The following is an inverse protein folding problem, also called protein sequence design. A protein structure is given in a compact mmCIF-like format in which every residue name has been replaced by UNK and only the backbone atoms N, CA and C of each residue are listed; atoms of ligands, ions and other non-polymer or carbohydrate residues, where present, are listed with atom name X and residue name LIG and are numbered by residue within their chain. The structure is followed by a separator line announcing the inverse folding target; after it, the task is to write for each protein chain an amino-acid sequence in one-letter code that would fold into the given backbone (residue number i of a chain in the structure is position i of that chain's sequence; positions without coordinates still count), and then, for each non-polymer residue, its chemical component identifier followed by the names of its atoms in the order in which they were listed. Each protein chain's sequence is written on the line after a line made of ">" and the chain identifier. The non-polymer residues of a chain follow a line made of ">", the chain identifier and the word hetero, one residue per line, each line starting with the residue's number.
data_IF_211779200782
#
_entry.id   IF_211779200782
#
_cell.length_a   1.000
_cell.length_b   1.000
_cell.length_c   1.000
_cell.angle_alpha   90.00
_cell.angle_beta   90.00
_cell.angle_gamma   90.00
#
_symmetry.space_group_name_H-M   'P 1'
#
loop_
_entity.id
_entity.type
_entity.pdbx_description
1 polymer ?
#
# COMPACT_ATOMS: atom_id res chain seq x y z
N UNK A 1 5.44 -9.16 -17.37
CA UNK A 1 5.92 -9.09 -18.65
C UNK A 1 7.15 -10.28 -18.56
N UNK A 2 8.18 -10.16 -17.61
CA UNK A 2 9.51 -11.03 -17.36
C UNK A 2 8.79 -12.47 -16.69
N UNK A 3 8.37 -12.21 -16.04
CA UNK A 3 7.58 -13.77 -15.01
C UNK A 3 6.44 -14.79 -16.30
N UNK A 4 5.52 -13.72 -17.08
CA UNK A 4 5.05 -14.58 -17.80
C UNK A 4 5.58 -14.82 -18.66
N UNK A 5 7.03 -14.66 -19.07
CA UNK A 5 7.66 -14.90 -20.51
C UNK A 5 8.57 -16.31 -19.75
N UNK A 6 8.84 -16.35 -18.70
CA UNK A 6 9.38 -17.56 -17.94
C UNK A 6 8.60 -18.69 -18.01
N UNK A 7 7.34 -18.43 -17.86
CA UNK A 7 6.29 -19.21 -17.49
C UNK A 7 5.86 -19.97 -18.56
N UNK A 8 5.48 -18.76 -19.83
CA UNK A 8 5.31 -19.45 -21.31
C UNK A 8 3.80 -19.53 -21.15
N UNK A 9 3.22 -20.29 -20.62
CA UNK A 9 2.38 -21.50 -20.93
C UNK A 9 0.73 -21.14 -19.69
N UNK A 10 -0.24 -21.57 -20.08
CA UNK A 10 -0.91 -21.07 -19.21
C UNK A 10 -1.38 -22.48 -18.02
N UNK A 11 -1.12 -24.17 -18.88
CA UNK A 11 -0.68 -25.26 -18.03
C UNK A 11 0.24 -24.89 -17.17
N UNK A 12 1.26 -24.27 -16.70
CA UNK A 12 2.33 -24.66 -16.34
C UNK A 12 2.21 -23.21 -15.38
N UNK A 13 1.53 -22.13 -15.55
CA UNK A 13 0.82 -21.62 -14.31
C UNK A 13 -0.07 -21.73 -13.21
N UNK A 14 -1.08 -22.69 -14.25
CA UNK A 14 -1.60 -23.63 -13.01
C UNK A 14 -1.53 -24.55 -11.97
N UNK A 15 -0.24 -25.20 -12.58
CA UNK A 15 0.87 -26.15 -11.97
C UNK A 15 1.59 -25.24 -10.85
N UNK A 16 2.20 -24.24 -11.14
CA UNK A 16 2.84 -23.33 -10.41
C UNK A 16 2.07 -22.60 -9.62
N UNK A 17 0.43 -22.69 -9.71
CA UNK A 17 0.23 -22.02 -8.69
C UNK A 17 -0.46 -22.98 -7.64
N UNK A 18 -0.90 -24.16 -8.39
CA UNK A 18 -1.01 -25.42 -7.09
C UNK A 18 -0.01 -25.90 -6.32
N UNK A 19 1.44 -25.78 -6.54
CA UNK A 19 2.40 -26.23 -6.60
C UNK A 19 2.43 -25.31 -5.49
N UNK A 20 2.77 -24.29 -5.51
CA UNK A 20 2.97 -23.08 -4.28
C UNK A 20 2.24 -22.41 -2.95
N UNK A 21 0.89 -22.94 -3.72
CA UNK A 21 -0.13 -23.27 -2.56
C UNK A 21 -0.19 -24.33 -1.49
N UNK A 22 0.38 -25.66 -2.11
CA UNK A 22 0.46 -27.35 -1.42
C UNK A 22 1.89 -26.76 -0.76
N UNK A 23 2.74 -26.09 -1.15
CA UNK A 23 4.10 -26.33 -0.29
C UNK A 23 4.31 -25.28 0.83
N UNK A 24 3.26 -23.91 1.03
CA UNK A 24 3.10 -23.16 1.82
C UNK A 24 2.66 -24.02 2.86
N UNK A 25 1.26 -24.68 2.30
CA UNK A 25 0.48 -24.95 3.14
C UNK A 25 0.90 -26.35 3.95
N UNK A 26 1.98 -27.12 3.49
CA UNK A 26 2.79 -28.15 3.97
C UNK A 26 4.14 -27.66 4.52
N UNK A 27 4.44 -26.87 4.72
CA UNK A 27 5.67 -26.14 5.40
C UNK A 27 4.97 -25.65 6.52
N UNK A 28 4.22 -24.53 6.92
CA UNK A 28 3.27 -23.98 7.68
C UNK A 28 2.31 -23.39 7.11
N UNK A 29 1.13 -23.84 8.25
CA UNK A 29 0.18 -23.89 7.61
C UNK A 29 -1.05 -22.34 8.45
N UNK A 30 -0.25 -21.38 9.20
CA UNK A 30 -0.21 -20.40 9.81
C UNK A 30 0.16 -19.43 8.69
N UNK A 31 0.99 -19.63 8.12
CA UNK A 31 1.54 -18.83 6.84
C UNK A 31 0.71 -18.56 6.15
N UNK A 32 -0.21 -19.18 5.63
CA UNK A 32 -1.29 -19.53 4.34
C UNK A 32 -2.24 -18.49 4.89
N UNK A 33 -2.30 -16.90 5.03
CA UNK A 33 -3.56 -15.80 5.17
C UNK A 33 -4.52 -16.08 3.77
N UNK A 34 -5.87 -15.45 4.32
CA UNK A 34 -6.73 -14.49 3.10
C UNK A 34 -5.78 -13.60 2.37
N UNK A 35 -4.76 -12.75 3.18
CA UNK A 35 -4.19 -11.35 2.16
C UNK A 35 -2.98 -12.40 1.49
N UNK A 36 -2.29 -13.38 1.75
CA UNK A 36 -1.42 -13.84 1.09
C UNK A 36 -2.01 -14.55 -0.19
N UNK A 37 -3.27 -15.10 0.57
CA UNK A 37 -3.99 -15.92 -0.58
C UNK A 37 -4.81 -15.20 -1.71
N UNK A 38 -5.35 -13.72 -1.42
CA UNK A 38 -5.47 -12.79 -2.18
C UNK A 38 -4.41 -11.98 -3.33
N UNK A 39 -2.98 -11.90 -2.51
CA UNK A 39 -1.83 -11.50 -3.30
C UNK A 39 -1.76 -12.14 -4.45
N UNK A 40 -1.76 -13.95 -4.07
CA UNK A 40 -1.27 -15.21 -4.99
C UNK A 40 -2.23 -15.22 -6.33
N UNK A 41 -3.76 -14.97 -5.83
CA UNK A 41 -4.62 -14.91 -7.15
C UNK A 41 -4.90 -13.40 -7.58
N UNK A 42 -4.49 -12.74 -7.33
CA UNK A 42 -4.38 -11.42 -8.08
C UNK A 42 -3.05 -11.54 -8.93
N UNK A 43 -1.55 -12.00 -8.43
CA UNK A 43 -0.86 -12.31 -9.28
C UNK A 43 -0.66 -13.25 -10.99
N UNK A 44 -1.63 -14.50 -10.12
CA UNK A 44 -2.22 -15.46 -11.16
C UNK A 44 -2.88 -14.87 -12.09
N UNK A 45 -3.82 -14.12 -11.97
CA UNK A 45 -4.95 -13.61 -12.89
C UNK A 45 -4.72 -12.45 -13.87
N UNK A 46 -3.47 -11.75 -13.51
CA UNK A 46 -2.57 -11.00 -14.00
C UNK A 46 -1.53 -11.75 -15.00
N UNK A 47 -1.13 -12.81 -15.00
CA UNK A 47 -0.13 -13.45 -15.81
C UNK A 47 -0.95 -14.11 -16.81
N UNK A 48 -2.07 -14.88 -15.96
CA UNK A 48 -3.12 -15.73 -16.61
C UNK A 48 -3.66 -14.94 -17.96
N UNK A 49 -4.00 -13.01 -17.97
CA UNK A 49 -4.44 -12.12 -18.54
C UNK A 49 -3.71 -11.83 -19.70
N UNK A 50 -1.96 -11.76 -19.10
CA UNK A 50 -1.26 -11.68 -20.28
C UNK A 50 -0.83 -12.83 -20.89
N UNK A 51 -1.30 -14.05 -21.07
CA UNK A 51 -0.57 -15.13 -21.45
C UNK A 51 -1.71 -15.31 -22.79
N UNK A 52 -3.12 -15.10 -22.52
CA UNK A 52 -4.05 -14.92 -23.42
C UNK A 52 -4.05 -13.61 -24.62
N UNK A 53 -3.88 -12.31 -23.62
CA UNK A 53 -3.83 -11.64 -24.68
C UNK A 53 -2.08 -11.29 -25.89
N UNK A 54 -1.38 -11.31 -25.04
CA UNK A 54 -0.15 -11.37 -26.23
C UNK A 54 0.58 -10.72 -24.98
N UNK A 55 2.19 -10.86 -24.56
CA UNK A 55 2.90 -9.70 -24.24
C UNK A 55 3.18 -8.43 -24.42
N UNK A 56 2.43 -7.80 -25.84
CA UNK A 56 3.19 -6.74 -26.07
C UNK A 56 2.24 -5.76 -25.57
N UNK A 57 0.85 -6.51 -25.47
CA UNK A 57 -0.40 -5.41 -24.97
C UNK A 57 -0.57 -5.05 -23.43
N UNK A 58 0.08 -6.04 -22.77
CA UNK A 58 -0.16 -6.46 -21.23
C UNK A 58 0.01 -4.97 -20.37
N UNK A 59 0.74 -4.32 -20.48
CA UNK A 59 1.52 -3.07 -19.65
C UNK A 59 1.45 -1.60 -20.44
N UNK A 60 1.20 -0.94 -21.28
CA UNK A 60 0.95 -0.11 -21.39
C UNK A 60 0.07 0.49 -20.22
N UNK A 61 0.56 1.39 -19.33
CA UNK A 61 -0.36 1.89 -17.82
C UNK A 61 -1.27 2.54 -18.16
N UNK A 62 -1.78 3.18 -19.99
CA UNK A 62 -2.32 4.11 -20.41
C UNK A 62 -3.65 3.03 -20.69
N UNK A 63 -3.04 1.78 -21.02
CA UNK A 63 -4.73 0.90 -21.86
C UNK A 63 -5.34 0.31 -20.30
N UNK A 64 -4.24 -0.13 -19.54
CA UNK A 64 -4.80 -0.18 -18.13
C UNK A 64 -5.88 0.68 -17.19
N UNK A 65 -5.05 1.90 -17.52
CA UNK A 65 -6.29 3.16 -17.05
C UNK A 65 -7.47 2.86 -17.82
N UNK A 66 -7.59 3.02 -19.12
CA UNK A 66 -8.35 3.21 -20.03
C UNK A 66 -9.55 1.95 -19.84
N UNK A 67 -9.13 0.76 -19.95
CA UNK A 67 -9.65 -0.47 -19.62
C UNK A 67 -10.45 -0.42 -17.44
N UNK A 68 -9.78 0.15 -16.93
CA UNK A 68 -10.51 0.23 -15.58
C UNK A 68 -11.29 1.17 -15.41
N UNK A 69 -10.48 2.64 -15.97
CA UNK A 69 -11.81 3.72 -16.32
C UNK A 69 -13.53 3.19 -17.17
N UNK A 70 -13.02 2.17 -17.87
CA UNK A 70 -14.30 2.06 -18.63
C UNK A 70 -15.28 1.36 -17.88
N UNK A 71 -14.53 -0.12 -17.30
CA UNK A 71 -15.44 -0.73 -16.03
C UNK A 71 -15.81 -0.16 -14.95
N UNK A 72 -15.29 0.93 -14.55
CA UNK A 72 -15.29 1.65 -13.14
C UNK A 72 -16.53 2.65 -13.91
N UNK A 73 -16.89 2.72 -15.20
CA UNK A 73 -18.07 3.47 -15.35
C UNK A 73 -19.10 2.69 -15.47
N UNK A 74 -19.39 1.31 -16.02
CA UNK A 74 -20.06 0.49 -16.43
C UNK A 74 -20.63 -0.07 -14.87
N UNK A 75 -19.93 -0.17 -13.99
CA UNK A 75 -20.00 -0.52 -12.06
C UNK A 75 -20.64 0.76 -11.90
N UNK A 76 -20.86 1.78 -12.30
CA UNK A 76 -21.39 3.04 -11.56
C UNK A 76 -22.62 3.46 -12.41
N UNK A 77 -22.81 2.37 -13.60
CA UNK A 77 -24.08 2.29 -14.07
C UNK A 77 -24.24 3.64 -15.33
N UNK A 78 -23.34 4.33 -16.00
CA UNK A 78 -22.70 5.21 -16.59
C UNK A 78 -22.34 4.80 -18.00
N UNK A 79 -23.29 4.92 -19.13
CA UNK A 79 -22.91 4.52 -20.27
C UNK A 79 -21.83 5.39 -20.69
N UNK A 80 -21.66 6.88 -20.42
CA UNK A 80 -20.63 8.45 -20.64
C UNK A 80 -20.08 8.77 -19.68
N UNK A 81 -18.73 9.06 -19.39
CA UNK A 81 -18.39 9.87 -18.89
C UNK A 81 -19.01 11.36 -18.30
N UNK A 82 -19.80 11.20 -17.05
CA UNK A 82 -20.30 12.74 -16.70
C UNK A 82 -19.22 13.71 -16.52
N UNK A 83 -19.45 15.39 -16.99
CA UNK A 83 -18.32 15.67 -16.76
C UNK A 83 -17.58 16.18 -15.39
N UNK A 84 -18.36 16.03 -13.82
CA UNK A 84 -17.79 16.05 -13.14
C UNK A 84 -17.05 15.02 -12.71
N UNK A 85 -17.05 13.59 -13.56
CA UNK A 85 -16.31 12.83 -13.11
C UNK A 85 -15.26 12.74 -14.26
N UNK A 86 -15.10 13.52 -15.40
CA UNK A 86 -14.16 14.32 -16.20
C UNK A 86 -12.67 14.55 -15.83
N UNK A 87 -14.04 15.89 -14.66
CA UNK A 87 -13.20 16.86 -14.33
C UNK A 87 -12.31 16.40 -12.94
N UNK A 88 -12.96 15.41 -12.51
CA UNK A 88 -11.99 14.86 -10.93
C UNK A 88 -11.00 13.65 -11.58
N UNK A 89 -11.46 13.40 -12.36
CA UNK A 89 -10.46 12.26 -13.13
C UNK A 89 -9.13 12.77 -13.65
N UNK A 90 -9.33 14.21 -14.50
CA UNK A 90 -8.23 15.13 -14.78
C UNK A 90 -7.22 15.01 -13.65
N UNK A 91 -7.66 15.29 -12.44
CA UNK A 91 -6.44 15.72 -11.24
C UNK A 91 -6.22 14.48 -10.65
N UNK A 92 -6.97 13.39 -10.53
CA UNK A 92 -5.82 12.07 -10.06
C UNK A 92 -4.73 11.88 -11.05
N UNK A 93 -3.94 11.09 -10.67
CA UNK A 93 -2.70 10.74 -11.39
C UNK A 93 -3.26 9.80 -11.83
N UNK A 94 -2.24 9.17 -13.17
CA UNK A 94 -2.62 7.53 -13.77
C UNK A 94 -2.28 6.46 -12.65
N UNK A 95 -1.23 6.74 -11.59
CA UNK A 95 -0.97 5.77 -10.87
C UNK A 95 -2.23 5.18 -9.57
N UNK A 96 -3.07 6.27 -9.31
CA UNK A 96 -4.71 6.09 -8.82
C UNK A 96 -5.03 4.92 -9.43
N UNK A 97 -5.37 5.28 -11.46
CA UNK A 97 -6.39 3.99 -11.80
C UNK A 97 -5.99 2.59 -11.90
N UNK A 98 -4.06 2.57 -12.56
CA UNK A 98 -3.73 1.31 -12.58
C UNK A 98 -3.27 0.58 -11.43
N UNK A 99 -3.57 1.44 -9.88
CA UNK A 99 -3.28 0.55 -8.64
C UNK A 99 -4.67 -0.10 -7.71
N UNK A 100 -5.74 0.76 -8.88
CA UNK A 100 -6.66 0.38 -7.78
C UNK A 100 -7.59 -0.55 -8.76
N UNK A 101 -8.09 -1.50 -8.33
CA UNK A 101 -9.48 -2.69 -9.15
C UNK A 101 -10.79 -1.56 -9.48
N UNK A 102 -11.25 -1.52 -10.76
CA UNK A 102 -12.43 -1.13 -11.32
C UNK A 102 -13.27 -0.91 -10.04
N UNK A 103 -13.88 -1.62 -9.48
CA UNK A 103 -15.13 -1.68 -8.44
C UNK A 103 -14.50 -0.55 -7.17
N UNK A 104 -13.34 -0.53 -6.74
CA UNK A 104 -12.83 0.51 -5.92
C UNK A 104 -12.55 1.68 -6.76
N UNK A 105 -12.07 2.28 -8.13
CA UNK A 105 -12.19 3.39 -8.60
C UNK A 105 -13.84 3.68 -8.73
N UNK A 106 -14.81 3.07 -9.13
CA UNK A 106 -16.66 3.38 -8.89
C UNK A 106 -16.72 4.30 -7.73
N UNK A 107 -16.40 2.91 -6.50
CA UNK A 107 -16.60 3.86 -5.28
C UNK A 107 -16.00 4.78 -5.10
N UNK A 108 -14.65 5.26 -5.22
CA UNK A 108 -14.01 6.27 -4.52
C UNK A 108 -14.51 7.06 -5.21
N UNK A 109 -14.92 7.22 -6.92
CA UNK A 109 -15.45 8.55 -7.63
C UNK A 109 -16.42 8.45 -7.08
N UNK A 110 -17.33 7.88 -6.85
CA UNK A 110 -19.07 8.04 -6.56
C UNK A 110 -18.59 8.92 -4.82
N UNK A 111 -17.97 8.50 -4.01
CA UNK A 111 -17.34 9.67 -2.74
C UNK A 111 -16.51 10.40 -2.91
N UNK A 112 -15.71 10.64 -3.75
CA UNK A 112 -15.44 11.75 -4.10
C UNK A 112 -16.30 13.32 -4.35
N UNK A 113 -17.13 12.85 -5.23
CA UNK A 113 -18.43 13.22 -5.74
C UNK A 113 -19.23 14.03 -4.81
N UNK A 114 -19.27 13.42 -3.72
CA UNK A 114 -20.45 13.73 -2.69
C UNK A 114 -19.50 14.21 -1.52
N UNK A 115 -18.10 14.47 -1.82
CA UNK A 115 -17.82 15.00 -0.73
C UNK A 115 -17.37 16.28 -0.43
N UNK A 116 -17.70 17.37 0.56
CA UNK A 116 -17.67 18.40 0.48
C UNK A 116 -16.31 18.93 0.89
N UNK A 117 -15.70 20.11 0.00
CA UNK A 117 -13.98 20.29 -0.24
C UNK A 117 -13.50 20.38 1.36
N UNK A 118 -14.23 20.42 2.40
CA UNK A 118 -13.90 21.04 3.69
C UNK A 118 -12.92 20.17 4.89
N UNK A 119 -13.69 18.74 4.42
CA UNK A 119 -13.22 17.87 5.25
C UNK A 119 -12.17 16.70 5.50
N UNK A 120 -12.12 15.59 5.37
CA UNK A 120 -11.09 14.38 4.61
C UNK A 120 -12.66 13.66 4.25
N UNK A 121 -12.35 12.91 3.10
CA UNK A 121 -13.50 11.76 2.89
C UNK A 121 -12.55 10.49 3.58
N UNK A 122 -13.21 10.00 4.49
CA UNK A 122 -12.37 8.72 5.18
C UNK A 122 -13.70 7.58 4.82
N UNK A 123 -13.50 6.89 4.16
CA UNK A 123 -14.01 5.07 3.87
C UNK A 123 -12.98 4.16 4.23
N UNK A 124 -14.08 3.35 4.56
CA UNK A 124 -13.30 2.44 6.06
C UNK A 124 -14.21 0.68 5.41
N UNK A 125 -13.77 -0.18 5.06
CA UNK A 125 -15.21 -1.10 4.20
C UNK A 125 -14.31 -2.25 4.58
N UNK A 126 -15.24 -3.31 5.01
CA UNK A 126 -15.07 -4.53 5.06
C UNK A 126 -15.06 -5.17 3.41
N UNK A 127 -13.56 -5.50 3.01
CA UNK A 127 -13.15 -6.64 1.78
C UNK A 127 -13.07 -8.01 2.25
N UNK A 128 -14.33 -8.43 2.82
CA UNK A 128 -14.78 -9.97 3.62
C UNK A 128 -13.47 -11.16 2.07
N UNK A 129 -14.28 -10.87 0.90
CA UNK A 129 -13.78 -11.16 -0.48
C UNK A 129 -11.78 -11.09 -0.33
N UNK A 130 -11.40 -9.67 -0.06
CA UNK A 130 -9.76 -9.60 -0.47
C UNK A 130 -9.34 -9.71 0.69
N UNK A 131 -9.53 -10.74 1.58
CA UNK A 131 -9.02 -10.52 2.93
C UNK A 131 -8.25 -9.54 3.98
N UNK A 132 -8.71 -9.02 3.27
CA UNK A 132 -8.21 -7.18 4.10
C UNK A 132 -9.21 -6.11 4.43
N UNK A 133 -9.08 -5.26 5.40
CA UNK A 133 -10.32 -3.82 4.64
C UNK A 133 -9.42 -2.78 4.03
N UNK A 134 -10.39 -2.22 3.40
CA UNK A 134 -9.23 -1.40 2.40
C UNK A 134 -10.22 0.18 3.29
N UNK A 135 -9.12 0.92 3.07
CA UNK A 135 -8.56 2.32 4.11
C UNK A 135 -8.84 3.01 3.22
N UNK A 136 -9.62 3.90 2.65
CA UNK A 136 -9.69 5.34 1.75
C UNK A 136 -9.65 6.22 2.07
N UNK A 137 -8.66 7.55 1.92
CA UNK A 137 -8.64 8.75 2.69
C UNK A 137 -8.31 9.94 1.61
N UNK A 138 -9.28 10.90 1.25
CA UNK A 138 -9.09 11.74 0.74
C UNK A 138 -9.06 13.00 1.41
N UNK A 139 -7.92 13.87 1.08
CA UNK A 139 -8.23 15.42 1.37
C UNK A 139 -6.68 16.17 1.30
N UNK A 140 -6.85 17.59 1.65
CA UNK A 140 -6.04 18.29 1.21
C UNK A 140 -4.41 17.92 1.79
N UNK A 141 -3.43 18.39 1.03
CA UNK A 141 -1.81 17.78 1.90
C UNK A 141 -1.18 18.86 2.55
N UNK A 142 -0.82 17.89 3.31
CA UNK A 142 -0.26 18.48 4.93
C UNK A 142 1.11 17.70 5.10
N UNK A 143 2.26 18.28 5.52
CA UNK A 143 3.20 17.87 5.88
C UNK A 143 3.05 16.72 6.98
N UNK A 144 4.28 15.59 6.56
CA UNK A 144 4.26 14.57 7.57
C UNK A 144 2.32 14.07 7.72
N UNK A 145 1.47 14.27 6.56
CA UNK A 145 0.40 13.93 6.30
C UNK A 145 0.54 11.58 6.73
N UNK A 146 1.52 11.48 5.96
CA UNK A 146 1.44 9.62 5.68
C UNK A 146 1.54 9.32 7.28
N UNK A 147 2.94 10.23 7.86
CA UNK A 147 3.54 9.82 8.96
C UNK A 147 2.01 9.97 10.18
N UNK A 148 1.65 10.84 10.11
CA UNK A 148 0.25 11.21 11.14
C UNK A 148 -0.48 9.59 10.56
N UNK A 149 -1.29 9.23 9.50
CA UNK A 149 -2.27 8.46 9.29
C UNK A 149 -1.27 7.28 10.03
N UNK A 150 -0.14 6.45 9.16
CA UNK A 150 0.37 5.32 10.04
C UNK A 150 0.67 4.69 11.41
N UNK A 151 1.01 6.28 11.78
CA UNK A 151 1.54 5.92 13.86
C UNK A 151 -0.34 6.52 13.94
N UNK A 152 -1.45 7.41 13.55
CA UNK A 152 -2.55 6.77 13.87
C UNK A 152 -3.06 5.70 14.37
N UNK A 153 -2.74 4.71 13.06
CA UNK A 153 -3.42 3.05 12.58
C UNK A 153 -2.80 2.24 13.51
N UNK A 154 -1.33 2.31 13.74
CA UNK A 154 -0.16 1.58 14.56
C UNK A 154 -0.93 1.84 16.41
N UNK A 155 -1.48 3.41 16.63
CA UNK A 155 -1.92 3.23 17.75
C UNK A 155 -3.33 2.73 18.27
N UNK A 156 -3.86 1.93 16.88
CA UNK A 156 -5.44 1.81 16.81
C UNK A 156 -5.26 0.04 16.69
N UNK A 157 -3.49 -0.64 16.72
CA UNK A 157 -3.71 -1.87 16.67
C UNK A 157 -4.05 -2.06 15.53
N UNK A 158 -4.07 -1.53 14.73
CA UNK A 158 -4.05 -1.89 12.59
C UNK A 158 -2.72 -1.93 12.35
N UNK A 159 -2.50 -3.22 11.67
CA UNK A 159 -1.73 -3.11 10.71
C UNK A 159 -1.69 -2.06 9.42
N UNK A 160 -0.83 -2.22 8.17
CA UNK A 160 -1.17 -1.49 6.88
C UNK A 160 -0.17 -2.40 6.31
N UNK A 161 -0.79 -3.52 5.35
CA UNK A 161 -0.04 -4.27 4.54
C UNK A 161 0.41 -3.34 2.91
N UNK A 162 -0.66 -2.76 2.82
CA UNK A 162 -0.48 -1.99 1.29
C UNK A 162 -0.87 -0.29 1.29
N UNK A 163 -0.14 -0.13 0.94
CA UNK A 163 -0.47 1.45 0.68
C UNK A 163 -0.17 1.80 -0.73
N UNK A 164 -1.14 2.73 -1.80
CA UNK A 164 -0.98 3.26 -2.76
C UNK A 164 -1.40 4.79 -2.37
N UNK A 165 -0.25 6.35 -2.23
CA UNK A 165 -0.20 7.59 -1.94
C UNK A 165 0.01 8.33 -3.59
N UNK A 166 -0.88 8.80 -3.72
CA UNK A 166 -1.20 9.75 -5.03
C UNK A 166 -0.97 11.13 -4.64
N UNK A 167 -0.15 12.36 -5.01
CA UNK A 167 -0.85 13.69 -4.47
C UNK A 167 -1.62 13.85 -5.98
N UNK A 168 -2.84 14.57 -6.10
CA UNK A 168 -3.36 15.44 -7.25
C UNK A 168 -2.84 16.22 -7.58
N UNK A 169 -3.20 16.56 -8.85
CA UNK A 169 -2.45 17.88 -9.50
C UNK A 169 -3.24 19.49 -8.74
N UNK A 170 -4.53 19.32 -8.03
CA UNK A 170 -5.16 20.29 -6.95
C UNK A 170 -4.24 20.23 -5.53
N UNK A 171 -3.23 19.74 -5.19
CA UNK A 171 -3.15 19.25 -4.42
C UNK A 171 -3.55 18.62 -3.05
N UNK A 172 -4.35 17.72 -3.17
CA UNK A 172 -5.02 16.91 -2.14
C UNK A 172 -4.19 15.53 -2.31
N UNK A 173 -4.42 14.72 -1.44
CA UNK A 173 -3.91 13.25 -1.37
C UNK A 173 -4.74 12.36 -1.79
N UNK A 174 -4.49 11.71 -2.62
CA UNK A 174 -5.62 10.05 -2.61
C UNK A 174 -4.66 8.80 -1.98
N UNK A 175 -5.26 8.41 -0.58
CA UNK A 175 -4.38 7.37 0.15
C UNK A 175 -5.47 6.40 -0.28
N UNK A 176 -4.84 5.04 -0.84
CA UNK A 176 -5.78 3.67 -0.48
C UNK A 176 -4.62 2.53 0.32
N UNK A 177 -5.08 2.16 1.26
CA UNK A 177 -4.54 1.00 2.21
C UNK A 177 -5.19 -0.34 2.51
N UNK A 178 -4.59 -1.36 2.10
CA UNK A 178 -4.88 -2.22 2.66
C UNK A 178 -4.51 -2.93 3.89
N UNK A 179 -5.43 -2.46 4.76
CA UNK A 179 -5.07 -2.65 6.47
C UNK A 179 -5.99 -4.06 7.13
N UNK A 180 -5.19 -5.02 7.99
CA UNK A 180 -5.56 -5.40 8.81
C UNK A 180 -5.55 -5.00 10.57
N UNK A 181 -6.90 -5.95 11.42
CA UNK A 181 -5.83 -5.61 12.77
C UNK A 181 -4.77 -6.92 13.20
N UNK A 182 -4.15 -6.64 14.16
CA UNK A 182 -2.82 -7.29 14.39
C UNK A 182 -3.20 -8.54 14.83
N UNK A 183 -4.17 -9.31 15.18
CA UNK A 183 -4.44 -10.84 14.87
C UNK A 183 -4.56 -10.93 13.16
N UNK A 184 -4.26 -10.32 12.32
CA UNK A 184 -4.26 -10.27 11.00
C UNK A 184 -5.59 -10.73 10.34
N UNK A 185 -6.73 -10.40 10.92
CA UNK A 185 -8.06 -10.14 10.26
C UNK A 185 -8.62 -8.90 9.89
N UNK A 186 -9.37 -8.94 8.76
CA UNK A 186 -10.08 -7.74 8.26
C UNK A 186 -10.75 -7.50 9.76
N UNK A 187 -11.13 -6.04 9.70
CA UNK A 187 -11.68 -4.96 10.91
C UNK A 187 -13.03 -5.45 10.30
N UNK A 188 -13.84 -6.44 11.10
CA UNK A 188 -15.08 -6.72 10.68
C UNK A 188 -16.35 -6.07 11.62
N UNK A 189 -15.98 -5.26 12.55
CA UNK A 189 -17.11 -5.29 13.29
C UNK A 189 -17.29 -3.40 13.16
N UNK A 190 -18.67 -3.49 12.29
CA UNK A 190 -18.84 -1.89 12.29
C UNK A 190 -18.58 -0.38 13.66
N UNK A 191 -18.47 -1.16 14.56
CA UNK A 191 -18.50 -0.06 15.62
C UNK A 191 -16.48 0.05 15.47
N UNK A 192 -15.40 -0.97 15.27
CA UNK A 192 -14.50 -1.06 15.20
C UNK A 192 -13.95 0.32 13.69
N UNK A 193 -14.65 -0.19 12.75
CA UNK A 193 -14.64 0.68 11.87
C UNK A 193 -14.72 2.13 12.26
N UNK A 194 -16.07 2.47 12.74
CA UNK A 194 -16.58 3.90 12.79
C UNK A 194 -15.49 4.36 14.05
N UNK A 195 -15.00 3.37 15.41
CA UNK A 195 -14.05 4.10 15.56
C UNK A 195 -12.67 4.44 15.09
N UNK A 196 -12.45 4.15 13.98
CA UNK A 196 -11.10 3.88 13.70
C UNK A 196 -11.45 5.46 12.61
N UNK A 197 -12.19 5.91 11.88
CA UNK A 197 -12.85 6.70 10.56
C UNK A 197 -13.03 8.00 11.93
N UNK A 198 -13.75 7.97 13.13
CA UNK A 198 -13.68 8.95 13.94
C UNK A 198 -12.36 9.12 14.69
N UNK A 199 -11.38 8.34 14.73
CA UNK A 199 -9.91 8.39 15.38
C UNK A 199 -9.30 9.24 14.39
N UNK A 200 -9.18 8.88 13.07
CA UNK A 200 -8.38 9.53 12.11
C UNK A 200 -8.89 11.17 11.63
N UNK A 201 -10.27 11.01 11.67
CA UNK A 201 -10.71 12.26 11.59
C UNK A 201 -10.41 13.49 12.68
N UNK A 202 -10.17 12.74 13.79
CA UNK A 202 -9.80 13.74 14.84
C UNK A 202 -8.28 14.27 14.80
N UNK A 203 -7.49 12.78 14.60
CA UNK A 203 -5.92 13.31 13.92
C UNK A 203 -5.54 14.17 12.93
N UNK A 204 -6.26 14.00 11.86
CA UNK A 204 -6.06 14.58 10.42
C UNK A 204 -6.41 15.77 10.24
N UNK A 205 -7.84 16.11 10.96
CA UNK A 205 -8.40 17.59 10.59
C UNK A 205 -8.14 18.81 11.69
N UNK A 206 -8.43 17.55 13.38
CA UNK A 206 -8.35 18.79 14.46
C UNK A 206 -6.87 18.75 15.12
N UNK A 207 -6.20 18.44 14.54
CA UNK A 207 -4.79 18.21 14.71
C UNK A 207 -4.50 17.95 16.53
N UNK A 208 -5.72 16.65 16.45
CA UNK A 208 -5.20 16.17 18.22
C UNK A 208 -4.14 15.31 17.91
N UNK A 209 -3.12 15.31 18.91
CA UNK A 209 -2.24 14.50 18.94
C UNK A 209 -2.40 13.14 18.88
N UNK A 210 -0.94 12.04 18.38
CA UNK A 210 -1.58 11.03 17.82
C UNK A 210 -1.10 10.31 19.37
N UNK A 211 -2.05 9.31 19.37
CA UNK A 211 -2.01 8.77 21.06
C UNK A 211 -0.93 7.73 20.68
N UNK A 212 -0.17 7.67 21.71
CA UNK A 212 1.07 7.11 21.72
C UNK A 212 1.00 5.41 22.04
N UNK A 213 1.54 4.79 21.17
CA UNK A 213 1.76 3.21 21.11
C UNK A 213 1.77 2.65 22.45
N UNK A 214 1.07 1.90 23.19
CA UNK A 214 0.91 1.14 23.58
C UNK A 214 2.24 -0.14 23.50
N UNK A 215 3.34 0.11 23.79
CA UNK A 215 4.58 -1.06 23.53
C UNK A 215 4.24 -2.92 24.44
N UNK A 216 4.08 -3.77 23.80
CA UNK A 216 3.78 -5.23 24.22
C UNK A 216 5.36 -5.28 24.09
N UNK A 217 6.22 -5.37 25.21
CA UNK A 217 7.25 -5.92 25.77
C UNK A 217 7.95 -7.00 25.57
N UNK A 218 7.32 -7.93 24.39
CA UNK A 218 7.65 -9.69 24.47
C UNK A 218 8.37 -8.94 22.77
N UNK A 219 9.63 -8.82 22.62
CA UNK A 219 10.40 -8.85 21.61
C UNK A 219 11.50 -9.68 21.74
N UNK A 220 11.24 -11.46 21.67
CA UNK A 220 11.98 -12.30 21.90
C UNK A 220 13.27 -11.86 21.74
N UNK A 221 14.38 -12.44 22.24
CA UNK A 221 15.71 -12.05 22.06
C UNK A 221 16.45 -12.57 20.80
N UNK A 222 15.80 -12.22 19.51
CA UNK A 222 16.40 -12.70 18.56
C UNK A 222 17.36 -11.50 17.60
N UNK A 223 18.60 -11.67 17.47
CA UNK A 223 19.49 -10.95 16.60
C UNK A 223 19.17 -10.82 15.06
N UNK A 224 18.57 -10.09 14.61
CA UNK A 224 18.32 -9.94 12.69
C UNK A 224 18.97 -8.47 12.84
N UNK A 225 20.09 -8.75 11.90
CA UNK A 225 20.44 -7.84 11.47
C UNK A 225 19.49 -7.13 9.93
N UNK A 226 19.51 -5.44 10.62
CA UNK A 226 18.67 -4.97 9.36
C UNK A 226 19.36 -5.04 8.20
N UNK A 227 18.42 -5.10 6.80
CA UNK A 227 19.38 -4.71 5.50
C UNK A 227 18.35 -3.79 4.67
N UNK A 228 19.42 -2.93 3.95
CA UNK A 228 18.61 -1.96 3.21
C UNK A 228 19.13 -1.87 2.18
N UNK A 229 17.90 -2.36 0.88
CA UNK A 229 18.80 -2.74 -0.80
C UNK A 229 18.26 -1.70 -1.05
N UNK A 230 18.27 -0.99 -2.22
CA UNK A 230 17.93 -0.45 -3.31
C UNK A 230 17.79 -1.12 -4.74
N UNK A 231 16.88 -1.24 -4.96
CA UNK A 231 15.83 -2.57 -5.92
C UNK A 231 16.07 -1.90 -7.52
N UNK A 232 16.02 -1.83 -8.36
CA UNK A 232 15.79 -1.81 -9.69
C UNK A 232 14.61 -0.68 -9.75
N UNK A 233 14.08 -0.04 -10.10
CA UNK A 233 13.34 0.74 -10.32
C UNK A 233 12.67 0.90 -11.58
N UNK A 234 11.63 0.18 -12.07
CA UNK A 234 10.96 0.81 -13.79
C UNK A 234 10.93 2.54 -13.67
N UNK A 235 10.37 3.24 -12.90
CA UNK A 235 10.08 4.76 -13.17
C UNK A 235 12.00 5.03 -12.93
N UNK A 236 12.65 6.18 -14.18
CA UNK A 236 13.77 6.63 -13.66
C UNK A 236 13.74 7.10 -12.51
N UNK A 237 12.36 8.29 -12.31
CA UNK A 237 12.24 9.40 -11.62
C UNK A 237 12.16 9.22 -10.29
N UNK A 238 12.07 7.16 -9.46
CA UNK A 238 11.61 6.96 -8.28
C UNK A 238 12.94 5.68 -8.13
N UNK A 239 13.31 5.65 -6.38
CA UNK A 239 13.83 4.60 -6.08
C UNK A 239 12.85 3.50 -5.16
N UNK A 240 13.11 2.32 -5.56
CA UNK A 240 12.65 1.20 -4.86
C UNK A 240 13.60 0.83 -3.62
N UNK A 241 13.19 0.78 -2.52
CA UNK A 241 13.96 0.64 -1.02
C UNK A 241 12.91 -0.52 -0.57
N UNK A 242 14.13 -1.70 -0.53
CA UNK A 242 13.66 -2.70 0.37
C UNK A 242 14.40 -2.52 1.77
N UNK A 243 13.72 -3.01 3.08
CA UNK A 243 14.26 -3.20 4.13
C UNK A 243 13.52 -3.86 5.10
N UNK A 244 14.68 -4.78 4.98
CA UNK A 244 14.51 -6.30 6.06
C UNK A 244 14.68 -6.19 7.80
N UNK A 245 13.82 -6.78 8.81
CA UNK A 245 14.09 -6.12 9.98
C UNK A 245 13.29 -7.13 10.60
N UNK A 246 13.31 -7.21 11.97
CA UNK A 246 12.52 -7.41 12.89
C UNK A 246 11.17 -7.21 13.10
N UNK A 247 10.21 -7.51 12.94
CA UNK A 247 8.50 -7.16 13.24
C UNK A 247 8.78 -6.43 14.50
N UNK A 248 8.92 -5.19 14.58
CA UNK A 248 8.88 -4.35 15.63
C UNK A 248 7.77 -3.29 15.48
N UNK A 249 6.47 -3.29 16.66
CA UNK A 249 5.43 -2.50 16.64
C UNK A 249 6.28 -0.86 16.28
N UNK A 250 7.33 -0.44 16.70
CA UNK A 250 8.15 1.23 16.25
C UNK A 250 8.40 1.39 15.29
N UNK A 251 8.38 0.04 14.35
CA UNK A 251 8.89 0.30 13.02
C UNK A 251 8.67 1.14 11.90
N UNK A 252 7.15 1.51 12.34
CA UNK A 252 6.80 2.40 11.16
C UNK A 252 6.46 3.77 11.18
N UNK A 253 7.10 3.99 13.05
CA UNK A 253 7.43 5.48 13.43
C UNK A 253 8.79 5.82 12.85
N UNK A 254 9.38 5.02 12.82
CA UNK A 254 10.85 5.31 12.00
C UNK A 254 11.26 5.22 11.03
N UNK A 255 10.53 4.41 10.34
CA UNK A 255 10.97 4.74 8.63
C UNK A 255 9.80 6.20 8.32
N UNK A 256 8.82 6.76 9.13
CA UNK A 256 8.54 7.77 8.84
C UNK A 256 9.25 8.76 9.10
N UNK A 257 9.89 8.91 9.98
CA UNK A 257 10.99 9.89 10.77
C UNK A 257 12.13 9.92 9.92
N UNK A 258 12.79 8.60 9.32
CA UNK A 258 13.68 8.76 8.45
C UNK A 258 13.31 9.72 7.80
N UNK A 259 11.93 9.21 6.13
CA UNK A 259 11.74 10.02 5.52
C UNK A 259 11.73 11.61 5.10
N UNK A 260 10.85 11.62 6.47
CA UNK A 260 10.80 13.15 6.64
C UNK A 260 12.27 13.60 6.96
N UNK A 261 13.07 13.15 7.63
CA UNK A 261 14.38 13.84 8.12
C UNK A 261 14.79 13.61 6.39
N UNK A 262 14.93 12.83 5.70
CA UNK A 262 15.48 13.04 4.43
C UNK A 262 14.75 13.67 3.35
N UNK A 263 13.29 14.60 3.67
CA UNK A 263 12.68 14.86 2.76
C UNK A 263 11.93 14.22 1.25
N UNK A 264 11.43 12.94 1.89
CA UNK A 264 11.50 11.56 0.48
C UNK A 264 9.94 11.75 0.94
N UNK A 265 9.46 11.92 -0.66
CA UNK A 265 7.72 11.38 -0.87
C UNK A 265 7.75 10.01 -1.25
N UNK A 266 6.77 9.77 -0.53
CA UNK A 266 6.32 8.08 -1.12
C UNK A 266 5.41 7.73 -1.56
N UNK A 267 5.63 7.25 -2.68
CA UNK A 267 4.62 6.62 -3.57
C UNK A 267 3.77 5.74 -3.27
N UNK A 268 4.20 4.55 -3.18
CA UNK A 268 3.43 3.12 -2.36
C UNK A 268 4.41 2.88 -1.37
N UNK A 269 3.88 2.10 -0.54
CA UNK A 269 4.64 0.91 0.76
C UNK A 269 3.38 -0.40 0.23
N UNK A 270 4.70 -1.21 0.34
CA UNK A 270 4.49 -2.91 0.97
C UNK A 270 4.69 -3.30 1.82
N UNK A 271 4.23 -3.57 2.58
CA UNK A 271 4.39 -4.27 3.93
C UNK A 271 4.05 -5.32 4.35
N UNK A 272 5.08 -6.61 4.19
CA UNK A 272 4.94 -7.81 4.93
C UNK A 272 5.67 -8.62 5.79
N UNK A 273 4.84 -8.87 6.69
CA UNK A 273 5.36 -10.08 7.45
C UNK A 273 5.25 -11.24 7.09
N UNK A 274 7.19 -12.02 7.48
CA UNK A 274 7.29 -13.31 7.29
C UNK A 274 8.04 -14.11 8.77
N UNK A 275 7.00 -14.35 9.21
CA UNK A 275 7.83 -15.00 10.55
C UNK A 275 7.63 -14.16 11.54
N UNK A 276 9.09 -13.64 12.15
CA UNK A 276 9.56 -12.49 12.86
C UNK A 276 9.93 -11.12 11.80
N UNK A 277 10.25 -11.84 10.78
CA UNK A 277 10.93 -10.22 9.92
C UNK A 277 9.74 -9.74 9.32
N UNK A 278 10.04 -8.50 8.90
CA UNK A 278 9.05 -7.50 8.03
C UNK A 278 9.79 -7.70 6.95
N UNK A 279 9.46 -7.43 5.75
CA UNK A 279 9.96 -7.22 4.65
C UNK A 279 9.27 -5.95 3.78
N UNK A 280 9.69 -4.61 4.09
CA UNK A 280 9.05 -3.69 3.76
C UNK A 280 9.53 -2.87 2.36
N UNK A 281 8.71 -2.95 1.53
CA UNK A 281 9.05 -1.94 -0.08
C UNK A 281 8.75 -1.31 -0.51
N UNK A 282 9.44 0.32 -0.35
CA UNK A 282 8.90 1.52 -0.29
C UNK A 282 9.39 2.04 -2.02
N UNK A 283 8.40 2.33 -2.85
CA UNK A 283 8.43 3.43 -3.67
C UNK A 283 8.36 4.94 -3.67
N UNK A 284 9.79 5.54 -3.36
CA UNK A 284 10.08 7.00 -2.90
C UNK A 284 11.02 7.87 -4.24
N UNK A 285 11.02 9.21 -3.86
CA UNK A 285 10.96 10.03 -4.59
C UNK A 285 12.05 11.12 -3.59
N UNK A 286 12.63 11.73 -4.12
CA UNK A 286 13.67 12.96 -3.18
C UNK A 286 12.28 14.10 -3.37
N UNK A 287 12.30 15.12 -2.74
CA UNK A 287 11.68 16.41 -2.80
C UNK A 287 11.29 16.87 -3.84
N UNK A 288 12.05 16.84 -4.68
CA UNK A 288 11.97 17.23 -6.18
C UNK A 288 11.02 16.43 -7.18
N UNK A 289 10.40 14.95 -6.33
CA UNK A 289 9.85 14.22 -7.56
C UNK A 289 11.05 13.74 -8.39
N UNK A 290 12.88 13.38 -7.97
CA UNK A 290 13.31 12.71 -8.76
C UNK A 290 13.56 11.12 -7.90
N UNK A 291 14.84 10.44 -8.69
CA UNK A 291 15.37 9.37 -7.51
C UNK A 291 16.40 10.02 -7.09
N UNK A 292 16.75 9.14 -6.18
CA UNK A 292 17.96 10.12 -5.17
C UNK A 292 19.07 9.16 -5.47
N UNK A 293 20.17 10.08 -5.71
CA UNK A 293 21.39 9.75 -5.81
C UNK A 293 22.00 8.70 -4.90
N UNK A 294 23.16 8.55 -5.00
CA UNK A 294 24.09 7.30 -4.13
C UNK A 294 24.15 7.81 -3.03
N UNK A 295 24.41 9.47 -2.91
CA UNK A 295 25.11 9.69 -1.67
C UNK A 295 23.87 9.56 -0.78
N UNK A 296 22.42 10.13 -1.01
CA UNK A 296 21.40 10.25 -0.24
C UNK A 296 21.11 8.44 -0.15
N UNK A 297 21.12 8.11 -0.81
CA UNK A 297 20.31 6.11 -0.43
C UNK A 297 21.73 6.19 0.56
N UNK A 298 23.40 5.93 0.30
CA UNK A 298 24.08 5.65 1.67
C UNK A 298 24.14 6.46 2.70
N UNK A 299 23.21 7.71 2.92
CA UNK A 299 22.97 8.42 4.22
C UNK A 299 21.46 7.43 4.86
N UNK A 300 20.79 7.27 4.05
CA UNK A 300 19.33 6.86 4.33
C UNK A 300 19.60 5.42 5.07
N UNK A 301 20.54 4.70 3.84
CA UNK A 301 21.11 2.83 5.08
C UNK A 301 21.41 3.42 5.57
N UNK A 302 22.28 3.81 6.13
CA UNK A 302 23.03 4.15 7.34
C UNK A 302 22.34 4.63 8.59
N UNK A 303 21.22 5.34 8.24
CA UNK A 303 20.04 5.89 9.31
C UNK A 303 19.57 4.93 9.58
N UNK A 304 18.87 3.69 8.47
CA UNK A 304 17.88 2.94 8.93
C UNK A 304 18.89 2.00 9.62
N UNK A 305 20.53 1.28 9.08
CA UNK A 305 20.87 0.06 9.97
C UNK A 305 21.39 0.65 11.43
N UNK A 306 21.41 1.62 11.74
CA UNK A 306 21.90 2.33 12.49
C UNK A 306 20.64 2.52 13.89
N UNK A 307 19.58 2.72 13.56
CA UNK A 307 17.99 2.76 14.03
C UNK A 307 17.79 1.68 14.07
N UNK A 308 17.60 0.57 13.67
CA UNK A 308 17.31 -0.54 13.79
C UNK A 308 17.69 -1.29 14.71
N UNK A 309 19.79 -0.85 14.46
CA UNK A 309 20.28 -1.74 15.57
C UNK A 309 20.39 -1.39 16.75
N UNK A 310 20.21 -0.13 16.70
CA UNK A 310 20.20 0.54 18.75
C UNK A 310 19.32 -0.23 19.33
N UNK A 311 17.92 -0.65 18.68
CA UNK A 311 16.87 -0.99 19.23
C UNK A 311 16.57 -2.96 19.58
N UNK A 312 17.90 -3.52 19.34
CA UNK A 312 18.58 -5.21 19.63
C UNK A 312 19.21 -4.46 20.28
N UNK A 313 19.86 -3.88 20.85
CA UNK A 313 20.68 -3.32 22.18
C UNK A 313 19.95 -2.96 23.26
N UNK A 314 18.15 -2.59 23.19
CA UNK A 314 17.87 -1.78 24.60
C UNK A 314 16.83 -3.18 24.80
#
# INVERSE_FOLDING_TARGET
>A
KNLAKAIGTKARLDALYCLTVADIKATNDVLWTNWKASLLRDLYLSISYALRNGLENVLEQRTIVREHKNEALELMGMSETPDVIKQLWKRLPLSFFSNAQPSDIARYSQAMMQYPTEHALILLDESSTKGSSDLFVYMKDKPGLFVTLFNTLASLQISVQQANISRTKDGYVVESLKILDYDHHPIRTAGRRERIKKRLKQVLFENRKVPKQRLNSNIGSFVSEAKVEFLHSRKKDRTLISVTALDNPQFMSHFCNGFRLFELNIHSAKITTVGEQVDNVFLVSDKNGQSLDDESKQALKSFFVDMINEQVSM
#
